data_IF_571165596786
#
_entry.id   IF_571165596786
#
_cell.length_a   1.000
_cell.length_b   1.000
_cell.length_c   1.000
_cell.angle_alpha   90.00
_cell.angle_beta   90.00
_cell.angle_gamma   90.00
#
_symmetry.space_group_name_H-M   'P 1'
#
loop_
_entity.id
_entity.type
_entity.pdbx_description
1 polymer ?
#
# COMPACT_ATOMS: atom_id res chain seq x y z
N UNK A 1 -9.60 -3.43 -13.10
CA UNK A 1 -9.97 -2.13 -13.08
C UNK A 1 -9.77 -1.47 -11.65
N UNK A 2 -10.13 -2.20 -10.57
CA UNK A 2 -10.06 -1.72 -9.54
C UNK A 2 -8.51 -0.88 -9.02
N UNK A 3 -7.11 -1.67 -8.91
CA UNK A 3 -6.37 -1.45 -9.11
C UNK A 3 -5.93 0.29 -9.47
N UNK A 4 -6.57 0.03 -10.89
CA UNK A 4 -6.28 1.11 -11.37
C UNK A 4 -6.58 2.54 -10.94
N UNK A 5 -8.12 2.20 -10.27
CA UNK A 5 -8.74 3.27 -9.82
C UNK A 5 -8.36 3.69 -8.23
N UNK A 6 -7.65 2.94 -7.21
CA UNK A 6 -6.75 2.94 -6.14
C UNK A 6 -6.09 3.16 -6.52
N UNK A 7 -5.03 3.51 -7.77
CA UNK A 7 -3.55 4.13 -7.74
C UNK A 7 -4.43 5.71 -8.22
N UNK A 8 -5.09 5.69 -9.05
CA UNK A 8 -5.62 7.21 -9.29
C UNK A 8 -5.75 8.06 -8.11
N UNK A 9 -6.56 7.49 -7.20
CA UNK A 9 -6.76 7.74 -5.84
C UNK A 9 -6.14 7.59 -4.68
N UNK A 10 -4.74 7.25 -4.88
CA UNK A 10 -4.52 7.16 -3.70
C UNK A 10 -3.87 8.67 -3.63
N UNK A 11 -3.06 8.95 -2.50
CA UNK A 11 -2.66 10.35 -1.67
C UNK A 11 -0.87 10.14 -2.77
N UNK A 12 -0.49 11.97 -3.09
CA UNK A 12 0.61 11.70 -3.45
C UNK A 12 1.26 11.54 -2.78
N UNK A 13 2.71 10.57 -2.96
CA UNK A 13 3.91 10.25 -2.40
C UNK A 13 3.44 8.79 -1.85
N UNK A 14 2.59 8.54 -1.11
CA UNK A 14 2.04 7.29 -0.65
C UNK A 14 2.73 6.17 -1.17
N UNK A 15 2.30 5.57 -0.14
CA UNK A 15 2.95 3.67 -0.05
C UNK A 15 1.42 2.79 -0.80
N UNK A 16 2.49 2.31 -2.29
CA UNK A 16 1.08 1.22 -2.53
C UNK A 16 1.49 -0.05 -2.76
N UNK A 17 1.05 -0.70 -1.63
CA UNK A 17 1.23 -1.97 -1.20
C UNK A 17 0.38 -3.15 -2.52
N UNK A 18 1.19 -4.16 -2.60
CA UNK A 18 0.51 -4.72 -3.78
C UNK A 18 1.26 -6.15 -3.53
N UNK A 19 0.71 -7.54 -3.84
CA UNK A 19 1.07 -8.80 -3.87
C UNK A 19 2.09 -9.18 -4.47
N UNK A 20 3.06 -9.89 -3.91
CA UNK A 20 4.49 -10.37 -4.49
C UNK A 20 4.25 -10.53 -6.05
N UNK A 21 3.08 -11.29 -6.47
CA UNK A 21 2.84 -11.73 -7.75
C UNK A 21 1.96 -10.70 -8.45
N UNK A 22 1.59 -9.80 -8.25
CA UNK A 22 1.08 -8.67 -8.82
C UNK A 22 2.37 -7.68 -9.03
N UNK A 23 3.40 -7.39 -8.44
CA UNK A 23 4.46 -6.49 -8.39
C UNK A 23 4.71 -6.08 -9.87
N UNK A 24 5.37 -6.71 -10.56
CA UNK A 24 5.30 -6.09 -12.13
C UNK A 24 4.33 -5.18 -13.18
N UNK A 25 3.30 -5.77 -13.02
CA UNK A 25 1.87 -5.32 -13.32
C UNK A 25 1.74 -3.89 -12.79
N UNK A 26 1.49 -3.98 -11.78
CA UNK A 26 1.38 -2.76 -10.85
C UNK A 26 2.69 -1.69 -11.27
N UNK A 27 3.85 -1.82 -11.36
CA UNK A 27 4.62 -1.25 -11.63
C UNK A 27 4.61 -0.87 -13.23
N UNK A 28 4.15 -1.31 -13.94
CA UNK A 28 4.09 -1.05 -15.01
C UNK A 28 3.01 0.13 -15.41
N UNK A 29 2.11 -0.60 -14.79
CA UNK A 29 0.44 0.35 -14.68
C UNK A 29 0.94 1.75 -14.17
N UNK A 30 2.00 1.48 -12.77
CA UNK A 30 1.99 3.54 -12.19
C UNK A 30 2.91 4.22 -13.45
N UNK A 31 3.42 3.31 -14.09
CA UNK A 31 4.43 3.79 -15.29
C UNK A 31 3.70 4.40 -16.23
N UNK A 32 2.64 3.79 -16.35
CA UNK A 32 1.73 4.24 -17.84
C UNK A 32 0.51 4.80 -17.52
N UNK A 33 0.23 5.12 -15.86
CA UNK A 33 -0.60 6.43 -15.88
C UNK A 33 0.12 7.64 -15.02
N UNK A 34 1.48 7.79 -14.81
CA UNK A 34 1.98 8.74 -14.69
C UNK A 34 2.41 9.29 -12.90
N UNK A 35 2.01 7.45 -12.29
CA UNK A 35 1.95 7.98 -10.94
C UNK A 35 3.43 7.14 -10.28
N UNK A 36 4.30 8.18 -10.52
CA UNK A 36 5.76 7.81 -10.33
C UNK A 36 6.12 8.28 -8.96
N UNK A 37 5.11 8.90 -8.04
CA UNK A 37 5.20 9.54 -6.92
C UNK A 37 5.04 8.48 -5.90
N UNK A 38 3.99 7.72 -6.47
CA UNK A 38 4.09 6.17 -5.60
C UNK A 38 5.01 5.44 -5.38
N UNK A 39 5.17 5.23 -4.02
CA UNK A 39 6.37 3.63 -3.55
C UNK A 39 5.73 2.63 -3.41
N UNK A 40 5.93 2.15 -4.55
CA UNK A 40 5.48 0.39 -4.32
C UNK A 40 6.08 -0.41 -3.51
N UNK A 41 5.35 -0.78 -2.77
CA UNK A 41 6.24 -2.15 -1.82
C UNK A 41 5.13 -3.36 -2.31
N UNK A 42 5.63 -4.75 -1.95
CA UNK A 42 5.05 -5.41 -1.26
C UNK A 42 3.85 -6.07 -0.20
N UNK A 43 3.32 -6.92 0.30
CA UNK A 43 2.70 -7.09 1.56
C UNK A 43 4.34 -7.55 2.44
N UNK A 44 5.53 -8.79 1.79
CA UNK A 44 5.97 -9.22 2.13
C UNK A 44 6.59 -8.22 2.77
N UNK A 45 7.16 -7.18 2.14
CA UNK A 45 7.90 -6.00 2.15
C UNK A 45 7.27 -5.12 3.66
N UNK A 46 6.14 -4.94 3.74
CA UNK A 46 5.35 -4.27 4.41
C UNK A 46 5.98 -5.02 6.11
N UNK A 47 5.61 -6.02 6.17
CA UNK A 47 5.67 -6.93 7.55
C UNK A 47 7.45 -7.23 7.80
N UNK A 48 7.70 -7.55 6.76
CA UNK A 48 9.72 -7.55 7.58
C UNK A 48 10.05 -6.76 7.50
N UNK A 49 9.83 -5.33 7.39
CA UNK A 49 10.31 -4.10 7.93
C UNK A 49 9.15 -3.67 9.08
N UNK A 50 9.70 -4.04 10.21
CA UNK A 50 9.40 -2.95 11.43
C UNK A 50 9.43 -1.50 11.74
N UNK A 51 9.62 -1.50 10.53
CA UNK A 51 10.33 0.15 10.27
C UNK A 51 8.73 1.25 10.16
N UNK A 52 7.56 0.76 9.75
CA UNK A 52 6.51 1.52 9.56
C UNK A 52 6.18 2.49 10.19
N UNK A 53 6.42 2.06 11.95
CA UNK A 53 6.02 2.53 12.95
C UNK A 53 6.71 4.18 12.83
N UNK A 54 5.87 5.33 12.88
CA UNK A 54 6.99 6.68 12.41
C UNK A 54 6.68 7.05 11.38
N UNK A 55 6.68 6.66 10.43
CA UNK A 55 6.48 6.94 8.84
C UNK A 55 4.72 7.37 8.81
N UNK A 56 4.98 9.35 8.40
CA UNK A 56 3.66 10.11 8.07
C UNK A 56 3.04 9.73 6.62
N UNK A 57 3.48 8.67 6.05
CA UNK A 57 3.64 8.15 4.57
C UNK A 57 2.25 7.56 4.55
N UNK A 58 0.94 7.91 3.74
CA UNK A 58 -0.28 7.45 3.64
C UNK A 58 -0.10 5.69 3.23
N UNK A 59 -0.84 4.84 3.37
CA UNK A 59 -0.80 3.76 2.80
C UNK A 59 -2.00 3.26 1.58
N UNK A 60 -1.51 2.87 0.93
CA UNK A 60 -2.68 2.23 0.02
C UNK A 60 -2.37 0.75 -0.34
N UNK A 61 -3.72 0.19 0.09
CA UNK A 61 -3.69 -1.58 -0.31
C UNK A 61 -4.08 -2.07 -1.41
N UNK A 62 -4.00 -2.41 -2.34
CA UNK A 62 -4.17 -3.34 -3.72
C UNK A 62 -5.29 -4.14 -3.26
N UNK A 63 -6.65 -3.91 -3.88
CA UNK A 63 -7.52 -4.87 -3.64
C UNK A 63 -7.06 -6.46 -3.32
N UNK A 64 -6.44 -6.62 -4.58
CA UNK A 64 -5.80 -8.41 -4.60
C UNK A 64 -5.04 -8.32 -3.10
N UNK A 65 -4.76 -7.72 -2.42
CA UNK A 65 -3.98 -8.10 -1.08
C UNK A 65 -5.07 -8.80 -0.24
N UNK A 66 -5.74 -8.18 -0.17
CA UNK A 66 -7.35 -8.63 0.74
C UNK A 66 -7.59 -10.08 0.28
N UNK A 67 -7.30 -10.59 -0.79
CA UNK A 67 -7.42 -12.34 -0.77
C UNK A 67 -6.44 -12.88 -0.44
N UNK A 68 -5.23 -12.16 -0.32
CA UNK A 68 -3.77 -13.41 0.06
C UNK A 68 -3.69 -12.96 1.51
N UNK A 69 -3.69 -12.37 1.87
CA UNK A 69 -3.35 -11.34 2.92
C UNK A 69 -3.62 -12.38 4.20
N UNK A 70 -2.82 -12.56 5.64
CA UNK A 70 -3.52 -13.67 6.54
C UNK A 70 -4.29 -12.39 7.29
N UNK A 71 -5.49 -12.93 7.87
CA UNK A 71 -6.19 -11.90 9.39
C UNK A 71 -5.05 -10.98 9.76
N UNK A 72 -4.09 -11.60 10.69
CA UNK A 72 -3.02 -11.11 11.38
C UNK A 72 -2.11 -10.17 10.40
N UNK A 73 -2.00 -10.24 9.44
CA UNK A 73 -1.37 -9.13 8.22
C UNK A 73 -2.31 -8.02 7.90
N UNK A 74 -3.50 -7.94 7.93
CA UNK A 74 -4.91 -7.16 7.72
C UNK A 74 -5.01 -6.46 8.83
N UNK A 75 -4.61 -6.80 9.81
CA UNK A 75 -4.71 -6.62 11.50
C UNK A 75 -3.54 -5.36 11.46
N UNK A 76 -2.41 -5.78 11.10
CA UNK A 76 -1.36 -5.00 11.58
C UNK A 76 -1.53 -3.50 10.40
N UNK A 77 -2.35 -4.07 9.30
CA UNK A 77 -2.08 -2.85 8.28
C UNK A 77 -3.82 -1.61 9.22
N UNK A 78 -4.38 -2.13 9.40
CA UNK A 78 -5.29 -1.71 9.81
C UNK A 78 -4.95 -1.00 10.82
N UNK A 79 -4.04 -1.44 12.08
CA UNK A 79 -3.60 -0.81 13.42
C UNK A 79 -2.63 0.03 12.79
N UNK A 80 -1.96 0.60 11.43
CA UNK A 80 -0.84 1.10 11.14
C UNK A 80 -1.91 2.38 10.47
N UNK A 81 -3.04 2.20 9.84
CA UNK A 81 -3.83 3.22 9.04
C UNK A 81 -4.65 3.96 10.43
N UNK A 82 -4.97 3.25 11.57
CA UNK A 82 -5.90 4.10 12.48
C UNK A 82 -4.62 4.78 13.33
N UNK A 83 -3.20 4.40 13.97
CA UNK A 83 -2.23 4.93 14.70
C UNK A 83 -2.51 6.12 13.59
N UNK A 84 -1.80 6.40 12.10
CA UNK A 84 -1.81 7.50 11.63
C UNK A 84 -3.02 8.67 11.37
N UNK A 85 -3.88 7.91 11.32
CA UNK A 85 -5.66 8.76 11.50
C UNK A 85 -5.54 9.82 12.85
N UNK A 86 -4.95 9.04 14.01
CA UNK A 86 -4.98 9.23 15.16
C UNK A 86 -4.00 10.31 15.26
N UNK A 87 -2.72 10.54 14.65
CA UNK A 87 -1.82 11.66 14.94
C UNK A 87 -2.02 12.88 14.13
N UNK A 88 -3.12 12.79 13.07
CA UNK A 88 -3.46 14.05 12.34
C UNK A 88 -4.22 14.96 13.38
N UNK A 89 -5.35 14.51 14.33
CA UNK A 89 -5.61 15.52 15.02
C UNK A 89 -4.58 15.58 16.33
#
# INVERSE_FOLDING_TARGET
MITTNQILQAPYGAIFVCTLRSRNYVRQLLEELGRTDLKLRTLGQVFSYNNWRGTRVPIVIDHHCYEVATIQQMEEIHDYQFWQASKER
#
